data_IF_607633614604
#
_entry.id   IF_607633614604
#
_cell.length_a   1.000
_cell.length_b   1.000
_cell.length_c   1.000
_cell.angle_alpha   90.00
_cell.angle_beta   90.00
_cell.angle_gamma   90.00
#
_symmetry.space_group_name_H-M   'P 1'
#
loop_
_entity.id
_entity.type
_entity.pdbx_description
1 polymer ?
#
# COMPACT_ATOMS: atom_id res chain seq x y z
N UNK A 1 -13.61 39.75 1.33
CA UNK A 1 -14.14 38.84 2.40
C UNK A 1 -14.72 37.68 1.41
N UNK A 2 -13.39 36.73 1.92
CA UNK A 2 -13.74 35.53 1.46
C UNK A 2 -15.23 34.75 2.04
N UNK A 3 -16.39 34.20 0.82
CA UNK A 3 -17.68 33.60 1.03
C UNK A 3 -17.30 32.94 2.07
N UNK A 4 -18.08 32.00 2.96
CA UNK A 4 -18.36 30.84 3.48
C UNK A 4 -18.07 29.73 2.72
N UNK A 5 -18.78 30.10 1.18
CA UNK A 5 -18.71 28.80 -0.01
C UNK A 5 -17.67 28.89 -0.62
N UNK A 6 -16.45 30.38 -0.50
CA UNK A 6 -15.19 30.06 -0.80
C UNK A 6 -14.16 29.43 0.13
N UNK A 7 -14.39 29.39 1.21
CA UNK A 7 -13.88 28.29 2.40
C UNK A 7 -14.19 26.95 2.36
N UNK A 8 -15.69 26.78 1.98
CA UNK A 8 -15.83 25.65 1.74
C UNK A 8 -15.12 24.87 0.57
N UNK A 9 -15.20 25.44 -0.41
CA UNK A 9 -14.73 24.58 -1.83
C UNK A 9 -13.01 24.51 -1.51
N UNK A 10 -12.22 25.73 -0.98
CA UNK A 10 -11.14 25.38 -0.45
C UNK A 10 -10.85 24.14 0.46
N UNK A 11 -11.56 23.95 1.22
CA UNK A 11 -11.54 22.58 2.32
C UNK A 11 -11.88 21.45 1.35
N UNK A 12 -12.96 21.67 0.65
CA UNK A 12 -12.77 20.64 -0.26
C UNK A 12 -12.14 19.58 -1.15
N UNK A 13 -11.01 20.45 -1.54
CA UNK A 13 -9.92 20.56 -2.63
C UNK A 13 -8.98 19.63 -1.49
N UNK A 14 -8.73 20.05 -0.48
CA UNK A 14 -7.82 19.67 -0.01
C UNK A 14 -8.23 18.35 0.83
N UNK A 15 -9.30 18.05 1.09
CA UNK A 15 -9.78 16.99 1.54
C UNK A 15 -9.22 16.09 0.00
N UNK A 16 -9.98 16.38 -0.86
CA UNK A 16 -10.03 15.39 -2.34
C UNK A 16 -8.29 14.92 -2.08
N UNK A 17 -7.42 16.43 -2.07
CA UNK A 17 -5.79 15.79 -2.21
C UNK A 17 -5.46 15.22 -1.17
N UNK A 18 -6.18 14.91 0.39
CA UNK A 18 -5.84 13.86 1.03
C UNK A 18 -5.81 12.51 1.06
N UNK A 19 -7.40 12.26 0.18
CA UNK A 19 -7.85 11.20 -0.16
C UNK A 19 -6.52 10.51 -1.60
N UNK A 20 -6.59 11.46 -2.31
CA UNK A 20 -6.07 10.88 -3.58
C UNK A 20 -4.37 10.65 -2.95
N UNK A 21 -4.04 11.00 -2.15
CA UNK A 21 -2.54 10.58 -1.08
C UNK A 21 -2.53 9.21 -1.06
N UNK A 22 -3.96 9.10 0.27
CA UNK A 22 -3.88 8.18 0.65
C UNK A 22 -4.70 6.47 0.22
N UNK A 23 -5.14 6.97 -1.17
CA UNK A 23 -5.33 5.95 -2.34
C UNK A 23 -4.12 5.08 -2.77
N UNK A 24 -3.12 6.42 -3.66
CA UNK A 24 -1.72 6.42 -3.49
C UNK A 24 -0.84 5.41 -2.22
N UNK A 25 -0.75 5.57 -1.24
CA UNK A 25 -0.44 4.72 -0.43
C UNK A 25 -1.14 3.69 -0.13
N UNK A 26 -1.93 3.59 -0.33
CA UNK A 26 -2.87 2.20 -0.36
C UNK A 26 -2.54 1.23 -1.45
N UNK A 27 -2.12 1.82 -2.75
CA UNK A 27 -1.98 1.20 -3.62
C UNK A 27 -0.58 0.38 -3.90
N UNK A 28 0.75 1.70 -3.38
CA UNK A 28 1.90 1.43 -2.77
C UNK A 28 2.03 0.16 -2.28
N UNK A 29 1.19 0.18 -1.10
CA UNK A 29 1.59 -0.87 -0.34
C UNK A 29 0.63 -2.28 -0.91
N UNK A 30 -0.18 -1.97 -1.29
CA UNK A 30 -0.61 -3.02 -2.46
C UNK A 30 0.58 -3.95 -3.69
N UNK A 31 0.95 -3.00 -4.23
CA UNK A 31 1.94 -3.18 -5.13
C UNK A 31 2.96 -3.64 -4.48
N UNK A 32 3.74 -2.95 -3.30
CA UNK A 32 5.05 -3.29 -2.23
C UNK A 32 4.75 -5.01 -1.86
N UNK A 33 3.26 -5.65 -1.79
CA UNK A 33 3.34 -7.10 -1.37
C UNK A 33 3.23 -7.64 -2.26
N UNK A 34 2.46 -7.70 -3.21
CA UNK A 34 2.64 -8.68 -4.62
C UNK A 34 3.74 -8.17 -5.31
N UNK A 35 4.39 -7.49 -5.31
CA UNK A 35 6.12 -7.50 -5.45
C UNK A 35 7.41 -8.21 -4.77
N UNK A 36 6.42 -8.31 -3.47
CA UNK A 36 7.34 -9.41 -2.64
C UNK A 36 7.85 -10.73 -2.93
N UNK A 37 6.23 -10.88 -2.84
CA UNK A 37 5.86 -12.11 -3.09
C UNK A 37 6.24 -12.64 -4.69
N UNK A 38 5.94 -12.32 -5.25
CA UNK A 38 6.64 -12.38 -7.05
C UNK A 38 8.13 -13.01 -7.02
N UNK A 39 8.86 -11.87 -6.14
CA UNK A 39 9.89 -11.81 -6.17
C UNK A 39 10.22 -13.35 -5.62
N UNK A 40 9.74 -13.46 -4.03
CA UNK A 40 10.38 -15.01 -3.64
C UNK A 40 9.96 -16.14 -4.34
N UNK A 41 8.65 -15.98 -5.55
CA UNK A 41 8.58 -17.63 -5.94
C UNK A 41 9.31 -17.54 -6.83
N UNK A 42 10.03 -16.63 -8.00
CA UNK A 42 10.96 -16.21 -8.76
C UNK A 42 12.19 -17.13 -8.18
N UNK A 43 12.54 -16.57 -6.73
CA UNK A 43 13.56 -17.37 -6.55
C UNK A 43 13.38 -18.67 -5.61
N UNK A 44 12.71 -19.24 -5.60
CA UNK A 44 11.81 -20.29 -5.06
C UNK A 44 12.28 -21.31 -6.56
N UNK A 45 12.19 -20.78 -7.62
CA UNK A 45 11.64 -21.56 -9.47
C UNK A 45 13.43 -21.57 -9.18
N UNK A 46 14.32 -20.56 -9.38
CA UNK A 46 15.35 -20.82 -9.70
C UNK A 46 16.27 -21.68 -8.65
N UNK A 47 15.60 -21.49 -7.51
CA UNK A 47 16.78 -22.60 -6.42
C UNK A 47 16.24 -23.82 -6.91
N UNK A 48 15.21 -24.55 -7.22
CA UNK A 48 14.83 -25.72 -7.61
C UNK A 48 15.26 -26.14 -8.99
N UNK A 49 15.73 -25.19 -9.65
CA UNK A 49 16.34 -25.38 -11.34
C UNK A 49 18.24 -25.54 -10.98
N UNK A 50 18.43 -25.15 -9.02
CA UNK A 50 19.91 -25.53 -9.33
C UNK A 50 20.63 -27.13 -8.65
N UNK A 51 21.08 -27.72 -9.90
CA UNK A 51 21.74 -29.43 -10.02
C UNK A 51 22.08 -29.39 -7.98
N UNK A 52 21.88 -30.71 -7.61
CA UNK A 52 22.02 -31.07 -6.43
C UNK A 52 23.81 -31.16 -5.48
N UNK A 53 24.30 -29.70 -6.33
CA UNK A 53 25.62 -29.60 -5.47
C UNK A 53 24.85 -29.22 -4.26
N UNK A 54 25.24 -30.21 -3.19
CA UNK A 54 24.86 -29.65 -1.43
C UNK A 54 25.02 -27.93 -1.56
N UNK A 55 26.09 -27.94 -1.58
CA UNK A 55 27.15 -26.89 -1.01
C UNK A 55 26.81 -25.42 -2.08
N UNK A 56 26.19 -25.85 -3.21
CA UNK A 56 25.96 -24.58 -4.11
C UNK A 56 24.25 -24.34 -4.13
N UNK A 57 23.37 -25.29 -3.31
CA UNK A 57 22.34 -25.14 -3.20
C UNK A 57 21.94 -24.78 -1.75
N UNK A 58 22.73 -24.90 -0.88
CA UNK A 58 22.95 -24.05 0.57
C UNK A 58 23.42 -22.76 0.40
N UNK A 59 24.52 -22.36 -0.51
CA UNK A 59 25.17 -20.97 -0.52
C UNK A 59 23.56 -20.19 -1.49
N UNK A 60 23.39 -20.51 -2.30
CA UNK A 60 22.12 -20.05 -2.94
C UNK A 60 20.82 -19.81 -2.07
N UNK A 61 20.51 -20.52 -1.38
CA UNK A 61 19.11 -20.46 -0.48
C UNK A 61 19.79 -19.39 0.90
N UNK A 62 20.85 -19.55 1.58
CA UNK A 62 21.16 -18.65 2.17
C UNK A 62 20.98 -17.17 2.34
N UNK A 63 21.78 -16.35 0.64
CA UNK A 63 22.41 -15.72 0.04
C UNK A 63 21.02 -14.97 -0.90
N UNK A 64 20.21 -15.49 -0.95
CA UNK A 64 18.79 -15.26 -1.89
C UNK A 64 17.42 -15.06 -1.11
N UNK A 65 17.33 -16.69 -0.60
CA UNK A 65 15.99 -17.32 -0.86
C UNK A 65 15.59 -16.87 0.72
N UNK A 66 16.69 -17.15 1.93
CA UNK A 66 16.11 -16.70 3.30
C UNK A 66 16.12 -15.43 3.52
N UNK A 67 16.85 -14.70 3.05
CA UNK A 67 16.74 -13.08 3.00
C UNK A 67 15.55 -12.10 2.57
N UNK A 68 15.24 -12.94 1.40
CA UNK A 68 13.83 -12.36 1.07
C UNK A 68 12.48 -12.88 1.80
N UNK A 69 12.61 -14.02 2.35
CA UNK A 69 11.65 -15.26 3.02
C UNK A 69 11.33 -13.44 4.45
N UNK A 70 12.24 -13.75 5.28
CA UNK A 70 12.42 -13.10 6.27
C UNK A 70 11.78 -11.52 6.04
N UNK A 71 12.22 -10.72 5.03
CA UNK A 71 11.59 -9.36 4.73
C UNK A 71 10.00 -9.73 4.09
N UNK A 72 9.62 -10.47 3.50
CA UNK A 72 8.66 -10.98 3.01
C UNK A 72 7.81 -11.04 4.48
N UNK A 73 8.12 -11.55 5.34
CA UNK A 73 7.13 -12.05 6.60
C UNK A 73 7.77 -10.77 7.21
N UNK A 74 8.24 -9.47 7.50
CA UNK A 74 8.35 -8.67 8.47
C UNK A 74 7.60 -7.91 7.94
N UNK A 75 7.33 -7.67 6.06
CA UNK A 75 5.98 -6.95 5.29
C UNK A 75 4.85 -7.44 5.49
N UNK A 76 4.70 -8.69 5.83
CA UNK A 76 3.37 -9.15 5.96
C UNK A 76 2.58 -9.04 7.33
N UNK A 77 3.34 -9.37 8.62
CA UNK A 77 2.94 -8.92 9.79
C UNK A 77 2.81 -6.94 9.88
N UNK A 78 3.48 -6.58 8.70
CA UNK A 78 2.96 -4.74 8.96
C UNK A 78 1.75 -4.57 8.16
N UNK A 79 1.60 -5.16 6.69
CA UNK A 79 1.11 -4.87 5.84
C UNK A 79 -1.02 -4.78 5.92
N UNK A 80 -1.44 -6.20 6.59
CA UNK A 80 -2.69 -6.32 7.05
C UNK A 80 -3.16 -4.78 8.00
N UNK A 81 -2.32 -4.86 8.81
CA UNK A 81 -2.94 -3.42 10.07
C UNK A 81 -2.58 -2.58 8.96
N UNK A 82 -1.98 -1.85 8.21
CA UNK A 82 -1.74 -0.51 7.98
C UNK A 82 -2.66 -0.77 6.56
N UNK A 83 -3.06 -1.62 5.29
CA UNK A 83 -4.05 -1.59 4.66
C UNK A 83 -5.22 -1.47 4.79
N UNK A 84 -5.88 -1.53 6.02
CA UNK A 84 -7.06 -1.66 7.02
C UNK A 84 -7.29 0.15 7.21
N UNK A 85 -6.22 0.36 7.78
CA UNK A 85 -6.04 1.39 8.21
C UNK A 85 -6.73 2.41 7.42
N UNK A 86 -5.23 2.51 6.44
CA UNK A 86 -4.97 3.37 4.84
C UNK A 86 -6.99 3.01 3.77
N UNK A 87 -7.45 2.16 3.99
CA UNK A 87 -8.85 1.49 3.79
C UNK A 87 -9.99 2.09 4.46
N UNK A 88 -9.85 2.81 5.71
CA UNK A 88 -10.55 2.92 6.51
C UNK A 88 -10.62 4.45 6.60
N UNK A 89 -9.22 5.23 6.11
CA UNK A 89 -9.02 7.12 6.04
C UNK A 89 -9.83 6.73 4.62
N UNK A 90 -9.58 6.39 3.72
CA UNK A 90 -10.10 6.50 2.81
C UNK A 90 -11.47 6.32 2.48
N UNK A 91 -12.31 5.71 3.44
CA UNK A 91 -13.23 5.83 3.02
C UNK A 91 -14.03 7.07 4.19
N UNK A 92 -13.67 7.20 4.91
CA UNK A 92 -13.62 8.25 5.95
C UNK A 92 -13.49 9.97 5.04
N UNK A 93 -12.49 9.98 4.63
CA UNK A 93 -12.20 11.07 3.40
C UNK A 93 -13.68 10.75 2.09
N UNK A 94 -13.93 10.20 2.06
CA UNK A 94 -14.94 10.30 1.09
C UNK A 94 -16.07 10.61 1.33
N UNK A 95 -16.59 10.45 2.70
CA UNK A 95 -17.98 10.61 3.67
C UNK A 95 -17.63 12.27 3.86
N UNK A 96 -16.76 12.97 4.32
CA UNK A 96 -16.50 14.32 4.26
C UNK A 96 -16.69 14.76 3.29
N UNK A 97 -16.11 14.45 2.23
CA UNK A 97 -15.91 15.03 0.81
C UNK A 97 -17.36 14.89 0.43
N UNK A 98 -18.53 14.02 0.53
CA UNK A 98 -19.72 14.08 -0.19
C UNK A 98 -20.60 14.81 0.88
N UNK A 99 -20.34 15.46 2.24
CA UNK A 99 -20.88 16.15 3.27
C UNK A 99 -20.24 17.45 2.69
N UNK A 100 -19.31 17.86 2.37
CA UNK A 100 -19.06 19.53 1.81
C UNK A 100 -19.17 19.63 0.37
N UNK A 101 -19.73 18.83 -0.17
CA UNK A 101 -20.59 18.78 -1.45
C UNK A 101 -21.71 19.11 -1.45
N UNK A 102 -22.45 18.38 -0.51
CA UNK A 102 -24.08 18.76 -0.38
C UNK A 102 -23.84 20.04 0.53
N UNK A 103 -22.98 20.46 1.90
CA UNK A 103 -22.97 21.08 1.97
C UNK A 103 -22.78 23.03 1.06
N UNK A 104 -21.98 22.67 0.26
CA UNK A 104 -21.70 23.99 -0.91
C UNK A 104 -23.14 23.56 -1.85
N UNK A 105 -23.56 23.07 -2.40
CA UNK A 105 -24.85 22.78 -2.58
C UNK A 105 -26.32 23.74 -1.79
N UNK A 106 -26.21 23.64 -1.04
CA UNK A 106 -27.32 24.01 -0.01
C UNK A 106 -27.09 25.36 0.60
N UNK A 107 -25.53 25.96 0.46
CA UNK A 107 -25.27 27.60 0.15
C UNK A 107 -25.25 27.89 -0.96
#
# INVERSE_FOLDING_TARGET
MNSVKDGLNDWLNELIEEKDTTDKLLNNHITGMKLSQIKLSILDSAFSQIPNNDDMKKEFRRKFVEVHEMRHNELVEIYEERRLELIRQSRYLGKLIQHVEITIREY
#
